data_IF_143759686966
#
_entry.id   IF_143759686966
#
_cell.length_a   1.000
_cell.length_b   1.000
_cell.length_c   1.000
_cell.angle_alpha   90.00
_cell.angle_beta   90.00
_cell.angle_gamma   90.00
#
_symmetry.space_group_name_H-M   'P 1'
#
loop_
_entity.id
_entity.type
_entity.pdbx_description
1 polymer ?
#
# COMPACT_ATOMS: atom_id res chain seq x y z
N UNK A 1 9.74 -3.72 -20.91
CA UNK A 1 10.25 -4.76 -19.75
C UNK A 1 9.53 -4.37 -18.57
N UNK A 2 8.48 -4.59 -18.13
CA UNK A 2 8.06 -3.57 -16.70
C UNK A 2 8.65 -4.06 -15.48
N UNK A 3 9.32 -3.38 -14.33
CA UNK A 3 10.20 -3.35 -13.47
C UNK A 3 8.90 -3.82 -12.34
N UNK A 4 9.34 -5.14 -11.61
CA UNK A 4 8.63 -5.35 -10.80
C UNK A 4 8.91 -4.51 -9.10
N UNK A 5 8.23 -3.48 -9.31
CA UNK A 5 9.01 -2.76 -8.14
C UNK A 5 8.68 -3.36 -6.71
N UNK A 6 7.79 -4.34 -6.59
CA UNK A 6 6.94 -4.68 -5.34
C UNK A 6 8.21 -4.92 -3.89
N UNK A 7 9.30 -5.47 -4.45
CA UNK A 7 10.06 -5.71 -3.30
C UNK A 7 10.31 -4.91 -2.34
N UNK A 8 11.02 -3.84 -3.31
CA UNK A 8 11.31 -2.37 -2.74
C UNK A 8 10.31 -1.59 -2.20
N UNK A 9 9.32 -1.58 -2.59
CA UNK A 9 8.17 -0.96 -1.74
C UNK A 9 7.59 -1.65 -0.70
N UNK A 10 7.37 -3.10 -0.85
CA UNK A 10 7.51 -3.68 0.68
C UNK A 10 8.33 -3.82 1.40
N UNK A 11 9.64 -3.70 1.09
CA UNK A 11 11.19 -3.03 2.09
C UNK A 11 10.64 -1.74 2.77
N UNK A 12 10.28 -1.09 1.87
CA UNK A 12 10.22 0.33 1.90
C UNK A 12 8.80 0.55 3.30
N UNK A 13 8.25 -0.27 3.28
CA UNK A 13 7.37 0.05 3.96
C UNK A 13 7.34 -0.84 5.60
N UNK A 14 8.29 -1.76 5.15
CA UNK A 14 8.38 -2.49 6.29
C UNK A 14 9.45 -1.60 7.18
N UNK A 15 10.48 -0.81 6.42
CA UNK A 15 11.53 0.14 7.30
C UNK A 15 10.75 1.30 7.68
N UNK A 16 9.55 1.78 7.46
CA UNK A 16 8.49 3.25 7.81
C UNK A 16 7.71 2.16 8.78
N UNK A 17 7.53 1.22 8.85
CA UNK A 17 6.70 0.66 10.29
C UNK A 17 7.93 0.52 11.60
N UNK A 18 8.74 -0.17 11.03
CA UNK A 18 9.95 0.00 11.91
C UNK A 18 10.26 1.00 12.96
N UNK A 19 9.90 1.96 12.11
CA UNK A 19 10.86 3.48 12.24
C UNK A 19 9.00 3.91 13.36
N UNK A 20 8.41 3.70 13.04
CA UNK A 20 6.75 3.81 13.68
C UNK A 20 6.75 3.43 14.84
N UNK A 21 7.49 2.53 15.10
CA UNK A 21 7.33 1.45 16.22
C UNK A 21 6.07 0.43 15.84
N UNK A 22 5.69 -0.08 14.61
CA UNK A 22 4.89 -0.66 14.17
C UNK A 22 4.99 -2.20 13.61
N UNK A 23 4.90 -3.09 13.73
CA UNK A 23 5.47 -4.72 13.66
C UNK A 23 4.70 -5.08 12.53
N UNK A 24 5.71 -5.58 11.28
CA UNK A 24 5.20 -5.19 10.33
C UNK A 24 6.08 -6.22 9.63
N UNK A 25 5.59 -7.76 8.38
CA UNK A 25 6.83 -8.45 7.83
C UNK A 25 6.20 -7.84 6.10
N UNK A 26 7.58 -7.62 5.76
CA UNK A 26 7.02 -7.41 4.26
C UNK A 26 7.68 -9.43 3.93
N UNK A 27 6.24 -9.82 2.73
CA UNK A 27 6.16 -11.04 2.32
C UNK A 27 5.68 -11.08 0.82
N UNK A 28 6.31 -12.82 0.23
CA UNK A 28 5.92 -12.76 -1.10
C UNK A 28 4.95 -13.75 -1.42
N UNK A 29 4.25 -13.41 -1.93
CA UNK A 29 3.13 -14.23 -1.75
C UNK A 29 2.57 -14.32 -3.59
N UNK A 30 1.17 -14.60 -2.95
CA UNK A 30 0.06 -14.61 -4.47
C UNK A 30 -0.79 -13.85 -4.33
N UNK A 31 -1.30 -13.04 -5.64
CA UNK A 31 -2.11 -12.67 -5.49
C UNK A 31 -2.99 -12.75 -6.53
N UNK A 32 -4.27 -13.28 -6.35
CA UNK A 32 -5.70 -13.35 -7.51
C UNK A 32 -6.39 -11.97 -8.01
N UNK A 33 -6.09 -11.78 -8.81
CA UNK A 33 -7.43 -10.92 -9.60
C UNK A 33 -8.85 -12.22 -9.75
N UNK A 34 -9.76 -11.99 -9.39
CA UNK A 34 -10.84 -12.70 -9.69
C UNK A 34 -11.42 -11.18 -10.75
N UNK A 35 -11.73 -11.78 -12.29
CA UNK A 35 -11.92 -10.86 -13.39
C UNK A 35 -13.59 -10.78 -13.32
N UNK A 36 -14.06 -12.51 -13.84
CA UNK A 36 -14.90 -12.64 -13.88
C UNK A 36 -15.34 -13.90 -13.38
N UNK A 37 -16.45 -14.34 -13.41
CA UNK A 37 -17.13 -16.16 -12.78
C UNK A 37 -15.58 -16.71 -13.84
N UNK A 38 -15.12 -17.04 -14.85
CA UNK A 38 -14.67 -18.14 -15.77
C UNK A 38 -13.18 -17.87 -15.52
N UNK A 39 -12.75 -16.54 -15.41
CA UNK A 39 -11.41 -15.92 -15.12
C UNK A 39 -10.95 -15.49 -14.52
N UNK A 40 -9.56 -15.72 -14.01
CA UNK A 40 -8.56 -15.14 -12.83
C UNK A 40 -7.42 -15.08 -13.36
N UNK A 41 -6.66 -14.36 -13.16
CA UNK A 41 -5.29 -14.22 -12.67
C UNK A 41 -4.46 -13.85 -11.66
N UNK A 42 -3.58 -14.82 -11.91
CA UNK A 42 -2.43 -14.82 -10.56
C UNK A 42 -1.32 -14.60 -10.53
N UNK A 43 -0.75 -13.78 -9.86
CA UNK A 43 0.75 -13.61 -10.20
C UNK A 43 1.31 -13.59 -8.92
N UNK A 44 2.95 -13.61 -9.03
CA UNK A 44 3.93 -13.30 -8.05
C UNK A 44 3.76 -11.78 -7.26
N UNK A 45 3.95 -11.79 -5.72
CA UNK A 45 3.71 -9.89 -5.67
C UNK A 45 4.34 -9.97 -3.92
N UNK A 46 4.92 -9.14 -3.83
CA UNK A 46 5.30 -8.85 -2.52
C UNK A 46 4.60 -7.78 -1.73
N UNK A 47 4.43 -7.71 -0.55
CA UNK A 47 3.36 -7.05 0.11
C UNK A 47 3.98 -7.13 1.68
N UNK A 48 2.99 -6.16 2.48
CA UNK A 48 3.08 -6.60 4.04
C UNK A 48 1.85 -7.00 4.76
N UNK A 49 1.98 -7.19 5.62
CA UNK A 49 1.44 -7.51 6.27
C UNK A 49 1.46 -6.95 7.92
N UNK A 50 0.81 -6.48 8.86
CA UNK A 50 1.01 -5.60 9.90
C UNK A 50 -0.04 -5.88 10.51
N UNK A 51 0.02 -6.44 11.53
CA UNK A 51 -0.98 -6.98 12.56
C UNK A 51 -2.26 -7.90 12.13
N UNK A 52 -1.90 -8.71 10.80
CA UNK A 52 -3.00 -9.48 10.19
C UNK A 52 -3.51 -8.52 9.24
N UNK A 53 -3.23 -7.18 9.09
CA UNK A 53 -3.84 -6.04 7.65
C UNK A 53 -2.93 -5.93 6.65
N UNK A 54 -3.33 -6.70 5.25
CA UNK A 54 -2.68 -6.32 4.24
C UNK A 54 -2.44 -5.03 4.15
N UNK A 55 -0.98 -5.23 3.94
CA UNK A 55 -0.51 -3.41 3.34
C UNK A 55 -0.26 -3.87 1.82
N UNK A 56 -0.39 -2.95 0.88
CA UNK A 56 0.01 -3.51 -0.54
C UNK A 56 0.06 -1.91 -1.38
N UNK A 57 1.37 -1.20 -1.56
CA UNK A 57 1.28 0.09 -2.35
C UNK A 57 1.82 0.01 -3.53
N UNK A 58 2.00 -1.44 -3.99
CA UNK A 58 2.37 -1.50 -5.33
C UNK A 58 1.46 -2.16 -6.68
N UNK A 59 0.32 -2.51 -5.65
CA UNK A 59 -0.46 -3.58 -6.63
C UNK A 59 -1.17 -2.84 -7.63
N UNK A 60 -1.05 -1.44 -7.51
CA UNK A 60 -1.90 -0.79 -9.27
C UNK A 60 -0.67 -0.46 -10.58
N UNK A 61 0.84 -1.62 -10.12
CA UNK A 61 1.84 -1.53 -11.08
C UNK A 61 1.12 -2.60 -11.84
N UNK A 62 0.12 -3.71 -11.53
CA UNK A 62 -0.42 -4.56 -12.69
C UNK A 62 -1.14 -3.82 -13.45
N UNK A 63 -2.11 -2.83 -12.72
CA UNK A 63 -3.08 -2.17 -14.01
C UNK A 63 -2.25 -1.11 -15.19
N UNK A 64 -1.15 -0.98 -14.69
CA UNK A 64 -0.33 -0.17 -15.85
C UNK A 64 0.41 -1.42 -17.00
N UNK A 65 0.55 -2.53 -16.52
CA UNK A 65 0.92 -3.36 -17.32
C UNK A 65 -0.27 -4.06 -18.37
N UNK A 66 -1.37 -4.03 -17.67
CA UNK A 66 -3.11 -5.08 -18.46
C UNK A 66 -4.07 -3.86 -17.97
N UNK A 67 -3.71 -3.08 -18.79
CA UNK A 67 -4.97 -2.03 -18.92
C UNK A 67 -5.95 -2.49 -19.14
N UNK A 68 -6.97 -3.65 -19.61
CA UNK A 68 -7.77 -4.08 -19.69
C UNK A 68 -8.57 -4.38 -18.35
N UNK A 69 -7.99 -4.43 -17.39
CA UNK A 69 -8.31 -5.04 -15.89
C UNK A 69 -7.71 -3.90 -15.14
N UNK A 70 -7.50 -2.65 -15.83
CA UNK A 70 -7.26 -1.58 -14.62
C UNK A 70 -8.12 -1.42 -13.63
N UNK A 71 -9.11 -1.01 -14.56
CA UNK A 71 -10.26 -0.36 -13.77
C UNK A 71 -10.71 -1.29 -12.22
N UNK A 72 -10.73 -2.80 -12.14
CA UNK A 72 -10.43 -3.65 -11.02
C UNK A 72 -9.85 -3.40 -10.31
N UNK A 73 -8.57 -2.59 -10.49
CA UNK A 73 -7.34 -2.65 -9.65
C UNK A 73 -7.36 -1.13 -9.04
N UNK A 74 -7.42 -1.58 -7.34
CA UNK A 74 -7.18 -0.37 -6.29
C UNK A 74 -5.73 0.29 -6.79
N UNK A 75 -5.49 1.69 -6.70
CA UNK A 75 -4.34 2.27 -6.55
C UNK A 75 -3.60 1.43 -5.16
N UNK A 76 -4.29 1.31 -3.82
CA UNK A 76 -3.46 0.64 -3.27
C UNK A 76 -4.03 -0.08 -1.83
N UNK A 77 -3.99 -1.50 -1.67
CA UNK A 77 -4.59 -1.62 -0.30
C UNK A 77 -4.23 -1.41 1.37
N UNK A 78 -5.27 -1.09 1.71
CA UNK A 78 -4.38 -1.11 3.31
C UNK A 78 -6.17 -1.73 4.28
N UNK A 79 -5.91 -2.70 5.04
CA UNK A 79 -7.01 -2.72 5.58
C UNK A 79 -8.21 -3.94 4.89
N UNK A 80 -8.86 -2.64 4.08
CA UNK A 80 -9.82 -3.36 3.36
C UNK A 80 -9.65 -4.05 1.85
N UNK A 81 -9.48 -5.50 1.66
CA UNK A 81 -9.46 -6.10 0.79
C UNK A 81 -10.52 -5.59 -0.37
N UNK A 82 -10.60 -5.78 -1.87
CA UNK A 82 -11.98 -5.77 -2.51
C UNK A 82 -12.29 -7.73 -2.76
N UNK A 83 -12.99 -7.52 -2.76
CA UNK A 83 -13.70 -9.19 -3.00
C UNK A 83 -13.55 -9.56 -3.90
N UNK A 84 -12.87 -9.55 -5.06
CA UNK A 84 -12.37 -9.65 -6.46
C UNK A 84 -10.80 -9.76 -6.23
N UNK A 85 -10.07 -9.60 -5.24
CA UNK A 85 -9.00 -9.68 -5.01
C UNK A 85 -8.56 -10.88 -3.36
N UNK A 86 -7.67 -11.62 -3.35
CA UNK A 86 -7.59 -12.53 -3.29
C UNK A 86 -5.73 -12.53 -2.78
N UNK A 87 -5.09 -12.67 -1.60
CA UNK A 87 -3.80 -12.86 -1.24
C UNK A 87 -3.27 -14.00 -0.19
N UNK A 88 -2.46 -14.52 -0.72
CA UNK A 88 -1.88 -15.80 -0.26
C UNK A 88 -0.36 -15.88 0.31
N UNK A 89 -0.17 -15.50 1.52
CA UNK A 89 1.18 -15.02 2.00
C UNK A 89 1.98 -16.60 1.45
N UNK A 90 3.23 -16.88 1.21
CA UNK A 90 4.27 -17.53 1.18
C UNK A 90 5.11 -17.87 1.54
N UNK A 91 6.27 -16.73 1.74
CA UNK A 91 7.08 -16.53 2.75
C UNK A 91 7.10 -14.92 3.15
N UNK A 92 7.82 -14.84 4.24
CA UNK A 92 8.78 -13.57 4.59
C UNK A 92 10.12 -13.07 4.08
N UNK A 93 10.10 -11.82 3.36
CA UNK A 93 11.31 -11.27 2.98
C UNK A 93 12.45 -11.30 3.79
N UNK A 94 13.49 -11.68 3.59
CA UNK A 94 14.32 -11.01 4.51
C UNK A 94 15.02 -9.89 4.31
N UNK A 95 14.05 -8.56 4.51
CA UNK A 95 14.17 -7.14 4.26
C UNK A 95 15.93 -6.53 4.39
N UNK A 96 16.14 -6.87 5.51
CA UNK A 96 17.49 -6.18 5.88
C UNK A 96 18.74 -6.55 5.28
N UNK A 97 18.70 -7.74 4.24
CA UNK A 97 19.38 -8.06 3.24
C UNK A 97 19.32 -7.81 1.65
N UNK A 98 18.12 -7.25 1.27
CA UNK A 98 17.92 -7.03 0.21
C UNK A 98 17.92 -5.71 -0.06
N UNK A 99 17.48 -5.20 0.68
CA UNK A 99 17.15 -3.50 0.38
C UNK A 99 17.57 -2.85 1.49
N UNK A 100 18.00 -1.72 1.68
CA UNK A 100 18.62 -0.90 2.70
C UNK A 100 18.18 0.05 2.31
N UNK A 101 17.35 1.30 3.32
CA UNK A 101 17.45 2.62 3.07
C UNK A 101 17.55 2.94 4.32
N UNK A 102 18.50 4.16 3.98
CA UNK A 102 19.53 5.30 4.77
C UNK A 102 18.20 5.73 6.10
N UNK A 103 18.46 5.94 7.01
CA UNK A 103 17.74 6.53 8.26
C UNK A 103 17.00 7.48 7.75
N UNK A 104 18.38 8.85 7.46
CA UNK A 104 17.79 9.75 6.43
C UNK A 104 16.59 9.61 5.78
N UNK A 105 16.36 9.03 4.78
CA UNK A 105 15.89 8.69 3.70
C UNK A 105 14.41 8.18 3.88
N UNK A 106 14.15 7.07 5.03
CA UNK A 106 13.27 6.91 5.77
C UNK A 106 12.46 8.14 6.78
N UNK A 107 12.96 8.90 7.71
CA UNK A 107 13.05 10.25 8.09
C UNK A 107 12.45 11.47 7.50
N UNK A 108 12.91 11.24 6.30
CA UNK A 108 12.35 12.04 5.68
C UNK A 108 11.31 11.96 4.60
N UNK A 109 10.58 10.82 4.32
CA UNK A 109 9.90 10.43 4.10
C UNK A 109 8.39 10.46 5.50
N UNK A 110 8.85 10.23 6.59
CA UNK A 110 8.09 10.31 7.39
C UNK A 110 7.73 11.61 8.05
N UNK A 111 8.86 12.40 7.81
CA UNK A 111 8.31 13.94 8.05
C UNK A 111 7.82 14.85 7.30
N UNK A 112 7.36 14.25 5.88
CA UNK A 112 6.88 14.23 4.56
C UNK A 112 5.24 14.26 4.81
N UNK A 113 4.87 12.84 5.34
CA UNK A 113 4.13 12.09 6.09
C UNK A 113 3.20 13.12 7.03
N UNK A 114 4.01 13.53 7.69
CA UNK A 114 3.58 14.20 9.09
C UNK A 114 3.40 15.59 8.66
N UNK A 115 3.66 15.88 7.98
CA UNK A 115 3.85 17.26 7.28
C UNK A 115 2.32 17.37 7.04
N UNK A 116 2.06 16.60 5.97
CA UNK A 116 0.58 15.98 5.17
C UNK A 116 -0.71 16.26 6.18
N UNK A 117 0.18 15.27 7.45
CA UNK A 117 -0.92 15.07 8.56
C UNK A 117 -1.37 16.17 9.21
N UNK A 118 -0.11 17.21 9.57
CA UNK A 118 -0.60 18.62 9.97
C UNK A 118 -1.44 19.49 9.39
N UNK A 119 -0.84 19.48 7.57
CA UNK A 119 -2.14 19.81 6.60
C UNK A 119 -4.09 19.80 7.00
N UNK A 120 -3.78 18.07 6.77
CA UNK A 120 -4.54 17.24 6.59
C UNK A 120 -5.47 17.98 8.23
N UNK A 121 -5.09 18.32 9.81
CA UNK A 121 -5.35 18.10 10.94
C UNK A 121 -5.97 19.75 10.93
N UNK A 122 -5.21 20.33 10.29
CA UNK A 122 -5.49 22.13 10.06
C UNK A 122 -6.31 22.10 9.30
N UNK A 123 -6.47 21.53 7.99
CA UNK A 123 -7.83 21.88 7.24
C UNK A 123 -8.97 20.69 7.73
N UNK A 124 -8.71 20.01 8.54
CA UNK A 124 -10.22 19.22 9.55
C UNK A 124 -10.58 20.45 10.01
N UNK A 125 -9.69 20.76 10.79
CA UNK A 125 -10.24 21.86 11.67
C UNK A 125 -11.21 23.00 10.83
N UNK A 126 -10.99 23.56 9.46
CA UNK A 126 -11.58 24.05 8.63
C UNK A 126 -12.65 23.42 7.94
N UNK A 127 -12.55 22.14 8.15
CA UNK A 127 -13.83 21.03 6.93
C UNK A 127 -15.05 21.14 8.51
N UNK A 128 -14.40 20.44 9.82
CA UNK A 128 -15.48 20.61 10.51
C UNK A 128 -16.48 22.32 10.68
N UNK A 129 -15.65 23.40 10.26
CA UNK A 129 -16.50 24.17 10.07
C UNK A 129 -17.37 24.52 8.84
N UNK A 130 -16.64 24.11 7.97
CA UNK A 130 -17.53 23.95 6.55
C UNK A 130 -18.45 22.91 6.43
N UNK A 131 -17.94 21.74 7.28
CA UNK A 131 -19.12 20.55 6.91
C UNK A 131 -20.34 21.01 8.25
N UNK A 132 -20.18 22.36 9.16
CA UNK A 132 -21.06 22.75 9.51
C UNK A 132 -22.13 24.07 8.69
N UNK A 133 -21.68 23.93 7.67
CA UNK A 133 -22.15 25.03 6.48
C UNK A 133 -22.10 24.76 5.05
N UNK A 134 -22.52 22.98 5.26
CA UNK A 134 -22.80 21.84 4.16
C UNK A 134 -21.45 22.10 3.14
N UNK A 135 -20.43 22.22 3.21
CA UNK A 135 -19.52 21.91 2.35
C UNK A 135 -18.48 20.72 2.29
N UNK A 136 -18.37 20.25 0.85
CA UNK A 136 -17.73 18.97 1.43
C UNK A 136 -16.28 19.11 1.30
N UNK A 137 -15.54 17.88 1.24
CA UNK A 137 -14.56 17.41 1.35
C UNK A 137 -14.56 16.18 0.57
N UNK A 138 -13.14 15.87 0.10
CA UNK A 138 -13.17 14.59 -0.36
C UNK A 138 -11.77 13.96 0.09
N UNK A 139 -12.19 12.63 0.72
CA UNK A 139 -10.55 12.21 0.94
C UNK A 139 -10.01 11.35 0.08
#
# INVERSE_FOLDING_TARGET
>A
MVSNSSPIMSSLIYHICKFLDMDSMAVQGIVTLHINEFSSKSFAHCFNVCDGIIIDASIYEYALINRRISHIIPMYIVDSIPYNISYTVQNEIPVDYRFKFSNKFVNNIINEIKFVDDIYLGKFNLIDDAKKKNLFYCR
#
